data_IF_128997923650
#
_entry.id   IF_128997923650
#
_cell.length_a   1.000
_cell.length_b   1.000
_cell.length_c   1.000
_cell.angle_alpha   90.00
_cell.angle_beta   90.00
_cell.angle_gamma   90.00
#
_symmetry.space_group_name_H-M   'P 1'
#
loop_
_entity.id
_entity.type
_entity.pdbx_description
1 polymer ?
#
# COMPACT_ATOMS: atom_id res chain seq x y z
N UNK A 1 6.23 14.83 -2.46
CA UNK A 1 6.19 13.52 -2.59
C UNK A 1 8.04 13.19 -2.13
N UNK A 2 7.53 12.03 -1.64
CA UNK A 2 8.82 11.26 -0.94
C UNK A 2 9.63 10.83 -2.26
N UNK A 3 11.37 11.11 -2.16
CA UNK A 3 12.12 10.78 -2.90
C UNK A 3 12.88 9.47 -2.14
N UNK A 4 12.50 8.93 -1.29
CA UNK A 4 12.74 7.47 -0.70
C UNK A 4 11.95 6.87 -0.21
N UNK A 5 11.80 5.30 0.35
CA UNK A 5 10.70 5.21 1.72
C UNK A 5 12.06 4.03 2.41
N UNK A 6 11.84 3.99 3.60
CA UNK A 6 12.38 3.22 4.81
C UNK A 6 11.99 1.84 4.59
N UNK A 7 13.16 0.71 4.39
CA UNK A 7 12.38 -0.50 4.76
C UNK A 7 13.33 -0.82 5.61
N UNK A 8 12.89 -1.18 6.83
CA UNK A 8 13.79 -1.95 8.39
C UNK A 8 14.10 -3.00 8.10
N UNK A 9 15.17 -2.74 8.77
CA UNK A 9 16.19 -4.61 8.67
C UNK A 9 15.52 -5.60 9.12
N UNK A 10 14.77 -5.64 9.72
CA UNK A 10 14.10 -6.55 10.57
C UNK A 10 13.17 -7.77 9.78
N UNK A 11 12.96 -6.50 8.35
CA UNK A 11 11.86 -7.12 7.03
C UNK A 11 12.56 -8.60 6.43
N UNK A 12 14.12 -8.80 6.66
CA UNK A 12 14.97 -10.27 6.55
C UNK A 12 14.56 -11.23 7.67
N UNK A 13 14.16 -10.63 8.74
CA UNK A 13 13.83 -11.51 10.02
C UNK A 13 12.22 -11.97 9.93
N UNK A 14 11.19 -11.18 9.31
CA UNK A 14 9.93 -11.50 9.36
C UNK A 14 10.06 -12.63 9.53
N UNK A 15 8.56 -13.46 9.55
CA UNK A 15 8.35 -14.48 9.62
C UNK A 15 7.88 -15.03 7.82
N UNK A 16 6.72 -14.08 8.14
CA UNK A 16 6.33 -14.53 6.27
C UNK A 16 7.25 -14.26 5.78
N UNK A 17 8.50 -13.26 5.85
CA UNK A 17 9.44 -13.08 4.56
C UNK A 17 10.54 -14.07 4.47
N UNK A 18 10.65 -14.91 5.62
CA UNK A 18 11.50 -15.80 5.36
C UNK A 18 10.90 -17.41 4.24
N UNK A 19 9.62 -17.37 4.23
CA UNK A 19 9.09 -18.12 4.15
C UNK A 19 8.58 -18.33 2.24
N UNK A 20 9.36 -16.96 2.00
CA UNK A 20 8.79 -16.19 0.03
C UNK A 20 10.01 -17.16 -0.18
N UNK A 21 9.05 -17.10 -1.52
CA UNK A 21 10.53 -17.42 -2.83
C UNK A 21 11.53 -16.32 -3.08
N UNK A 22 12.35 -16.21 -3.55
CA UNK A 22 13.30 -14.60 -3.70
C UNK A 22 12.67 -14.06 -4.49
N UNK A 23 11.55 -14.63 -5.46
CA UNK A 23 10.97 -13.79 -6.03
C UNK A 23 10.18 -13.19 -5.84
N UNK A 24 9.07 -13.41 -4.55
CA UNK A 24 8.12 -12.83 -4.10
C UNK A 24 9.05 -11.61 -3.03
N UNK A 25 10.30 -11.82 -2.49
CA UNK A 25 10.46 -11.19 -1.46
C UNK A 25 10.99 -9.90 -2.74
N UNK A 26 11.50 -10.15 -3.71
CA UNK A 26 11.83 -8.67 -4.31
C UNK A 26 10.42 -7.79 -4.62
N UNK A 27 9.44 -9.19 -5.20
CA UNK A 27 8.23 -8.20 -5.64
C UNK A 27 7.45 -7.34 -4.28
N UNK A 28 8.40 -8.03 -3.20
CA UNK A 28 6.86 -7.43 -1.50
C UNK A 28 8.76 -5.93 -1.69
N UNK A 29 9.16 -6.05 -1.38
CA UNK A 29 10.07 -4.90 -1.44
C UNK A 29 9.97 -4.02 -2.38
N UNK A 30 9.45 -4.66 -3.91
CA UNK A 30 9.03 -3.60 -4.93
C UNK A 30 7.97 -3.01 -4.66
N UNK A 31 6.93 -3.55 -4.21
CA UNK A 31 5.50 -3.33 -3.06
C UNK A 31 5.58 -1.78 -2.39
N UNK A 32 6.79 -1.86 -1.58
CA UNK A 32 6.82 -1.05 -0.68
C UNK A 32 8.07 0.37 -1.13
N UNK A 33 8.50 0.59 -2.10
CA UNK A 33 9.39 1.32 -2.53
C UNK A 33 9.13 1.24 -3.66
N UNK A 34 8.26 1.30 -4.57
CA UNK A 34 8.01 1.54 -6.31
C UNK A 34 7.69 3.08 -5.98
N UNK A 35 7.77 3.63 -7.38
CA UNK A 35 7.74 5.04 -7.81
C UNK A 35 6.26 5.47 -7.29
N UNK A 36 5.58 5.16 -7.12
CA UNK A 36 4.18 5.41 -6.83
C UNK A 36 3.62 5.39 -5.84
N UNK A 37 4.55 4.65 -4.28
CA UNK A 37 3.90 4.65 -3.17
C UNK A 37 3.66 5.76 -1.94
N UNK A 38 2.80 5.53 -1.19
CA UNK A 38 2.28 6.42 -0.21
C UNK A 38 2.60 6.71 1.15
N UNK A 39 2.42 7.76 1.66
CA UNK A 39 2.31 7.88 2.80
C UNK A 39 1.40 6.80 4.03
N UNK A 40 -0.14 6.78 3.27
CA UNK A 40 -1.16 5.86 3.81
C UNK A 40 -1.26 4.43 2.80
N UNK A 41 -0.44 3.96 2.16
CA UNK A 41 -0.38 2.62 1.61
C UNK A 41 -1.13 2.51 0.95
N UNK A 42 -2.04 3.55 0.25
CA UNK A 42 -2.80 2.90 -0.67
C UNK A 42 -2.46 3.63 -1.65
N UNK A 43 -2.43 3.46 -3.06
CA UNK A 43 -1.95 4.26 -4.13
C UNK A 43 -2.60 3.78 -5.32
N UNK A 44 -2.39 4.42 -6.52
CA UNK A 44 -2.69 3.67 -8.19
C UNK A 44 -1.55 3.10 -8.28
N UNK A 45 -1.13 2.14 -8.51
CA UNK A 45 -0.79 0.95 -9.73
C UNK A 45 -1.32 0.02 -10.73
N UNK A 46 -1.17 1.02 -12.12
CA UNK A 46 -1.53 0.52 -12.84
C UNK A 46 -0.44 -1.06 -13.42
N UNK A 47 -0.55 -2.23 -14.09
CA UNK A 47 -0.18 -3.26 -14.19
C UNK A 47 1.30 -3.31 -15.27
N UNK A 48 0.56 -2.12 -16.24
CA UNK A 48 1.52 -1.72 -17.11
C UNK A 48 3.27 -0.84 -16.44
N UNK A 49 2.89 -0.50 -15.52
CA UNK A 49 3.90 0.21 -14.18
C UNK A 49 4.54 -0.63 -13.71
N UNK A 50 4.17 -1.87 -13.19
CA UNK A 50 4.93 -3.26 -12.45
C UNK A 50 5.57 -3.43 -13.44
N UNK A 51 5.24 -4.17 -14.68
CA UNK A 51 5.45 -4.49 -15.96
C UNK A 51 7.14 -3.81 -16.15
N UNK A 52 6.98 -2.32 -15.99
CA UNK A 52 8.41 -1.97 -16.66
C UNK A 52 9.36 -1.35 -15.46
N UNK A 53 9.12 -1.24 -14.58
CA UNK A 53 9.66 -1.55 -13.30
C UNK A 53 10.16 -2.44 -13.06
N UNK A 54 9.83 -3.21 -12.76
CA UNK A 54 10.25 -4.30 -12.46
C UNK A 54 11.25 -5.82 -13.51
N UNK A 55 10.34 -5.32 -15.05
CA UNK A 55 10.62 -6.01 -15.71
C UNK A 55 10.02 -7.00 -15.79
N UNK A 56 8.97 -7.85 -15.47
CA UNK A 56 7.85 -9.03 -15.70
C UNK A 56 7.06 -9.04 -16.45
N UNK A 57 6.55 -9.81 -17.11
CA UNK A 57 5.14 -9.62 -18.02
C UNK A 57 4.12 -9.71 -17.60
N UNK A 58 3.52 -9.20 -17.95
CA UNK A 58 2.31 -9.16 -17.36
C UNK A 58 1.69 -10.77 -16.62
N UNK A 59 1.58 -11.62 -17.14
CA UNK A 59 1.33 -13.52 -16.65
C UNK A 59 1.95 -13.26 -15.11
N UNK A 60 3.19 -13.02 -15.33
CA UNK A 60 3.93 -12.94 -13.94
C UNK A 60 3.55 -12.03 -13.13
N UNK A 61 3.30 -11.09 -13.25
CA UNK A 61 2.43 -9.66 -12.45
C UNK A 61 1.31 -10.26 -12.00
N UNK A 62 0.34 -11.00 -12.57
CA UNK A 62 -0.78 -11.03 -12.66
C UNK A 62 -0.98 -12.23 -11.12
N UNK A 63 0.27 -13.20 -11.42
CA UNK A 63 0.20 -14.47 -10.80
C UNK A 63 1.31 -13.57 -9.36
N UNK A 64 2.24 -12.71 -9.21
CA UNK A 64 2.70 -12.58 -7.79
C UNK A 64 1.82 -11.54 -7.04
N UNK A 65 0.66 -11.02 -7.98
CA UNK A 65 -0.10 -9.78 -7.35
C UNK A 65 -1.39 -10.78 -6.71
N UNK A 66 -1.76 -11.83 -7.26
CA UNK A 66 -2.87 -12.87 -6.80
C UNK A 66 -2.01 -13.60 -5.82
N UNK A 67 -0.91 -14.10 -5.62
CA UNK A 67 -0.31 -14.33 -4.56
C UNK A 67 -0.44 -14.18 -3.08
N UNK A 68 0.17 -12.53 -3.11
CA UNK A 68 0.11 -11.89 -2.01
C UNK A 68 -1.21 -11.26 -1.40
N UNK A 69 -2.18 -11.59 -2.73
CA UNK A 69 -3.77 -11.03 -2.56
C UNK A 69 -4.18 -12.43 -1.50
N UNK A 70 -3.90 -13.46 -2.23
CA UNK A 70 -4.16 -14.58 -0.92
C UNK A 70 -3.46 -14.94 0.01
N UNK A 71 -1.82 -14.45 0.46
CA UNK A 71 -1.31 -13.74 1.76
C UNK A 71 -2.08 -13.02 2.57
N UNK A 72 -2.74 -12.93 2.04
CA UNK A 72 -3.77 -11.04 2.84
C UNK A 72 -2.54 -9.84 3.46
N UNK A 73 -1.41 -9.93 1.93
CA UNK A 73 -1.06 -8.77 2.52
C UNK A 73 -0.80 -7.74 1.75
N UNK A 74 -1.75 -7.88 1.00
CA UNK A 74 -2.70 -6.81 -0.40
C UNK A 74 -3.86 -6.72 -0.50
N UNK A 75 -4.84 -5.64 -1.29
CA UNK A 75 -5.86 -5.59 -1.58
C UNK A 75 -5.41 -4.83 -3.06
N UNK A 76 -6.01 -5.49 -4.40
CA UNK A 76 -6.04 -5.07 -5.89
C UNK A 76 -7.06 -4.67 -6.24
N UNK A 77 -7.46 -3.55 -6.83
CA UNK A 77 -8.80 -3.09 -7.26
C UNK A 77 -8.29 -3.24 -8.78
N UNK A 78 -9.18 -4.06 -9.31
CA UNK A 78 -8.67 -3.64 -11.21
C UNK A 78 -9.18 -2.78 -12.02
N UNK A 79 -10.92 -2.40 -10.95
CA UNK A 79 -11.17 -1.00 -11.71
C UNK A 79 -10.17 -0.07 -11.76
N UNK A 80 -9.85 0.48 -10.24
CA UNK A 80 -9.14 1.22 -10.10
C UNK A 80 -7.97 1.32 -10.33
N UNK A 81 -7.38 0.38 -10.50
CA UNK A 81 -5.78 -0.41 -10.53
C UNK A 81 -5.05 0.36 -9.26
N UNK A 82 -5.81 0.20 -8.38
CA UNK A 82 -5.42 0.59 -6.65
C UNK A 82 -5.06 -0.82 -6.01
N UNK A 83 -4.05 -0.32 -5.70
CA UNK A 83 -3.31 -0.84 -4.60
C UNK A 83 -3.13 -0.81 -2.92
N UNK A 84 -3.73 -1.42 -1.91
CA UNK A 84 -3.46 -1.17 -0.58
C UNK A 84 -2.40 -2.59 0.06
N UNK A 85 -1.46 -1.89 0.75
CA UNK A 85 -0.50 -2.51 1.39
C UNK A 85 -0.78 -2.35 2.84
N UNK A 86 -1.78 -3.72 3.15
CA UNK A 86 -2.16 -4.08 3.97
C UNK A 86 -1.04 -4.13 5.50
N UNK A 87 -1.96 -2.99 6.61
CA UNK A 87 -0.44 -2.87 7.79
C UNK A 87 0.19 -2.70 7.58
N UNK A 88 0.77 -1.62 6.71
CA UNK A 88 1.19 -0.75 5.71
C UNK A 88 1.68 0.76 7.13
N UNK A 89 0.36 1.01 7.40
CA UNK A 89 0.70 1.82 8.61
C UNK A 89 1.29 1.48 10.28
N UNK A 90 1.50 0.17 10.32
CA UNK A 90 2.17 -0.40 11.31
C UNK A 90 3.33 0.49 11.87
N UNK A 91 4.32 0.36 10.34
CA UNK A 91 5.51 1.04 10.24
C UNK A 91 5.80 1.96 10.12
N UNK A 92 5.07 2.31 9.26
CA UNK A 92 4.71 3.79 8.75
C UNK A 92 3.64 4.51 9.23
N UNK A 93 4.21 5.09 10.83
CA UNK A 93 2.67 5.97 12.04
C UNK A 93 2.37 6.98 11.10
N UNK A 94 1.35 6.82 12.18
CA UNK A 94 0.04 8.71 11.62
C UNK A 94 0.01 9.28 12.55
N UNK A 95 0.89 9.91 13.28
CA UNK A 95 1.03 10.35 14.38
C UNK A 95 1.08 12.03 14.48
N UNK A 96 2.13 12.75 13.66
CA UNK A 96 2.18 14.23 13.34
C UNK A 96 1.13 14.62 12.88
N UNK A 97 1.05 16.15 12.91
CA UNK A 97 -0.29 16.41 11.95
C UNK A 97 0.29 16.80 10.67
N UNK A 98 1.75 16.63 10.45
CA UNK A 98 2.47 17.19 9.19
C UNK A 98 1.76 15.57 8.53
N UNK A 99 1.85 14.52 8.71
CA UNK A 99 1.90 13.26 7.75
C UNK A 99 0.50 13.32 7.99
N UNK A 100 -0.65 13.49 9.22
CA UNK A 100 -2.10 13.22 8.88
C UNK A 100 -2.25 13.58 7.85
N UNK A 101 -1.97 15.38 7.71
CA UNK A 101 -2.16 16.13 6.39
C UNK A 101 -1.69 15.82 4.96
N UNK A 102 -0.76 14.60 5.31
CA UNK A 102 -0.35 14.38 3.80
C UNK A 102 -1.42 12.93 3.72
N UNK A 103 -1.83 12.53 4.45
CA UNK A 103 -2.46 11.03 4.15
C UNK A 103 -3.50 11.08 4.02
N UNK A 104 -4.93 12.58 4.29
CA UNK A 104 -5.83 13.00 3.80
C UNK A 104 -6.02 13.66 2.83
N UNK A 105 -4.72 14.10 2.05
CA UNK A 105 -4.85 14.53 0.69
C UNK A 105 -4.52 13.60 0.00
N UNK A 106 -3.77 12.23 0.29
CA UNK A 106 -3.77 10.97 -0.63
C UNK A 106 -5.31 10.70 -0.59
N UNK A 107 -5.94 10.10 0.16
CA UNK A 107 -6.95 9.77 0.73
C UNK A 107 -8.05 10.37 -0.09
N UNK A 108 -8.09 11.34 -0.28
CA UNK A 108 -9.11 12.58 -1.25
C UNK A 108 -8.38 11.95 -2.47
N UNK A 109 -7.47 11.58 -2.88
CA UNK A 109 -7.46 10.87 -4.31
C UNK A 109 -8.17 9.65 -4.32
N UNK A 110 -8.12 8.37 -3.76
CA UNK A 110 -8.18 7.42 -3.60
C UNK A 110 -9.45 7.12 -4.55
N UNK A 111 -9.86 6.23 -5.52
CA UNK A 111 -11.36 6.28 -6.20
C UNK A 111 -12.08 5.28 -5.09
N UNK A 112 -11.11 3.60 -4.61
CA UNK A 112 -11.75 2.48 -4.29
C UNK A 112 -12.26 3.00 -2.78
N UNK A 113 -13.54 2.94 -2.68
CA UNK A 113 -14.41 3.63 -1.28
C UNK A 113 -13.93 2.30 -0.63
N UNK A 114 -13.96 1.20 -0.92
CA UNK A 114 -13.54 0.10 0.33
C UNK A 114 -12.25 -0.14 0.48
N UNK A 115 -11.50 0.03 -0.02
CA UNK A 115 -10.33 0.94 0.35
C UNK A 115 -9.69 1.72 1.60
N UNK A 116 -10.71 3.10 1.41
CA UNK A 116 -10.54 4.03 1.96
C UNK A 116 -11.70 3.01 3.34
N UNK A 117 -12.36 2.70 3.33
CA UNK A 117 -13.07 2.56 4.68
C UNK A 117 -12.08 1.17 5.06
N UNK A 118 -11.31 0.18 4.29
CA UNK A 118 -10.24 -0.32 5.25
C UNK A 118 -9.56 0.05 5.85
N UNK A 119 -8.95 1.15 5.84
CA UNK A 119 -7.58 2.09 5.91
C UNK A 119 -8.03 2.75 7.20
N UNK A 120 -9.56 3.30 6.82
CA UNK A 120 -10.14 3.91 8.74
C UNK A 120 -10.05 2.41 9.51
N UNK A 121 -10.49 1.83 9.22
CA UNK A 121 -10.58 0.39 10.01
C UNK A 121 -9.33 -0.26 10.54
N UNK A 122 -8.01 -0.63 10.02
CA UNK A 122 -7.14 -0.26 10.55
C UNK A 122 -6.48 0.20 11.12
N UNK A 123 -6.72 1.90 11.05
CA UNK A 123 -6.04 3.30 11.72
C UNK A 123 -7.04 2.69 12.90
N UNK A 124 -8.56 2.49 13.60
CA UNK A 124 -8.91 2.65 14.42
C UNK A 124 -7.78 1.49 15.45
N UNK A 125 -8.27 -0.01 14.72
CA UNK A 125 -7.08 -1.15 14.98
C UNK A 125 -5.78 -0.92 15.78
N UNK A 126 -4.77 0.50 15.23
CA UNK A 126 -3.91 0.50 16.02
C UNK A 126 -3.52 2.13 16.52
N UNK A 127 -4.71 2.31 16.56
CA UNK A 127 -5.25 3.47 17.55
C UNK A 127 -5.00 5.17 17.15
N UNK A 128 -4.57 5.00 15.68
CA UNK A 128 -4.78 6.30 15.20
C UNK A 128 -6.01 6.66 15.30
N UNK A 129 -5.65 8.40 15.36
CA UNK A 129 -7.23 9.23 15.35
C UNK A 129 -7.41 9.91 13.75
N UNK A 130 -7.55 9.80 13.16
CA UNK A 130 -8.15 10.08 11.99
C UNK A 130 -9.52 10.66 11.48
N UNK A 131 -9.93 11.82 11.33
CA UNK A 131 -11.28 12.29 11.02
C UNK A 131 -11.77 11.78 9.57
N UNK A 132 -12.64 10.90 9.63
CA UNK A 132 -13.56 10.52 8.34
C UNK A 132 -13.89 11.60 7.63
N UNK A 133 -14.15 12.79 8.55
CA UNK A 133 -14.74 14.08 8.04
C UNK A 133 -13.87 15.02 6.69
N UNK A 134 -13.08 14.44 7.38
CA UNK A 134 -11.74 15.54 6.13
C UNK A 134 -11.63 14.89 4.62
N UNK A 135 -12.45 13.92 4.52
CA UNK A 135 -11.94 13.56 3.56
C UNK A 135 -13.51 13.31 2.38
N UNK A 136 -14.34 13.33 3.17
CA UNK A 136 -15.88 13.40 2.67
C UNK A 136 -16.16 14.64 1.95
N UNK A 137 -15.66 15.47 1.91
CA UNK A 137 -15.70 16.84 0.73
C UNK A 137 -15.61 16.33 -0.45
N UNK A 138 -14.66 15.63 -0.94
CA UNK A 138 -14.36 15.66 -2.22
C UNK A 138 -15.28 14.06 -2.78
N UNK A 139 -16.03 13.89 -2.05
CA UNK A 139 -16.76 12.26 -2.26
C UNK A 139 -18.36 12.31 -2.46
N UNK A 140 -18.29 13.49 -2.74
CA UNK A 140 -19.75 14.61 -3.19
C UNK A 140 -20.29 13.96 -4.57
#
# INVERSE_FOLDING_TARGET
>A
MAVYRHIHIDYWQDGFVLDLTPEEKYFYIYLMTNSKTSQCGIYELPKRIIETETGYNRETVDKLLNRFIDYKKIVYCEETREVFLMNWIKHNKIVSPKVKKCVYEELKKIKSMDMVNLFFKQCEGYGYTLDKSEIKINMG
#
